data_IF_686140168458
#
_entry.id   IF_686140168458
#
_cell.length_a   1.000
_cell.length_b   1.000
_cell.length_c   1.000
_cell.angle_alpha   90.00
_cell.angle_beta   90.00
_cell.angle_gamma   90.00
#
_symmetry.space_group_name_H-M   'P 1'
#
loop_
_entity.id
_entity.type
_entity.pdbx_description
1 polymer ?
#
# COMPACT_ATOMS: atom_id res chain seq x y z
N UNK A 1 -10.96 22.74 13.28
CA UNK A 1 -11.31 22.00 12.39
C UNK A 1 -10.13 21.21 11.67
N UNK A 2 -9.15 20.40 11.99
CA UNK A 2 -8.26 20.32 10.77
C UNK A 2 -9.05 19.48 9.34
N UNK A 3 -8.77 20.54 8.89
CA UNK A 3 -9.76 20.21 6.99
C UNK A 3 -8.71 18.80 6.60
N UNK A 4 -9.46 17.72 6.35
CA UNK A 4 -8.74 16.76 5.51
C UNK A 4 -8.49 17.49 4.32
N UNK A 5 -7.15 17.64 3.43
CA UNK A 5 -7.05 17.90 2.67
C UNK A 5 -6.86 17.78 1.37
N UNK A 6 -6.93 16.04 1.34
CA UNK A 6 -6.92 14.61 0.53
C UNK A 6 -7.97 14.07 0.57
N UNK A 7 -8.40 13.10 -0.91
CA UNK A 7 -9.95 12.12 -0.76
C UNK A 7 -8.57 11.20 -1.41
N UNK A 8 -8.52 9.99 -0.61
CA UNK A 8 -8.37 8.67 -1.20
C UNK A 8 -9.32 8.02 -2.11
N UNK A 9 -9.23 7.24 -2.89
CA UNK A 9 -10.23 6.37 -3.45
C UNK A 9 -9.42 5.31 -3.64
N UNK A 10 -10.29 4.20 -3.00
CA UNK A 10 -9.69 2.94 -3.11
C UNK A 10 -10.32 1.54 -3.80
N UNK A 11 -9.15 0.42 -4.70
CA UNK A 11 -9.68 -0.58 -5.41
C UNK A 11 -8.87 -1.49 -5.08
N UNK A 12 -9.66 -2.77 -4.45
CA UNK A 12 -8.87 -4.07 -4.01
C UNK A 12 -10.58 -5.09 -4.24
N UNK A 13 -10.35 -6.70 -4.44
CA UNK A 13 -11.12 -7.69 -4.60
C UNK A 13 -11.82 -7.80 -2.53
N UNK A 14 -12.65 -8.42 -2.36
CA UNK A 14 -13.16 -8.50 -1.39
C UNK A 14 -12.60 -9.50 -0.29
N UNK A 15 -11.53 -10.52 -0.81
CA UNK A 15 -10.58 -11.64 -0.11
C UNK A 15 -9.41 -10.52 0.59
N UNK A 16 -9.18 -9.09 -0.27
CA UNK A 16 -7.96 -8.38 0.19
C UNK A 16 -8.50 -6.91 0.78
N UNK A 17 -9.79 -6.84 1.39
CA UNK A 17 -11.19 -5.90 2.39
C UNK A 17 -9.90 -5.97 3.73
N UNK A 18 -9.57 -6.92 4.78
CA UNK A 18 -8.76 -7.12 6.13
C UNK A 18 -7.23 -6.44 5.76
N UNK A 19 -6.87 -6.56 4.64
CA UNK A 19 -5.29 -6.33 4.49
C UNK A 19 -5.11 -4.62 3.91
N UNK A 20 -6.28 -4.20 3.10
CA UNK A 20 -6.16 -3.03 2.89
C UNK A 20 -6.69 -2.14 4.05
N UNK A 21 -7.47 -2.41 4.58
CA UNK A 21 -8.22 -1.91 6.06
C UNK A 21 -6.84 -1.65 7.12
N UNK A 22 -6.24 -2.78 7.17
CA UNK A 22 -5.00 -2.63 8.04
C UNK A 22 -3.71 -1.76 7.26
N UNK A 23 -3.22 -2.09 6.36
CA UNK A 23 -2.41 -1.10 5.92
C UNK A 23 -3.00 0.92 5.81
N UNK A 24 -3.95 0.85 5.21
CA UNK A 24 -4.81 1.92 5.57
C UNK A 24 -4.68 2.70 7.10
N UNK A 25 -4.81 1.45 8.03
CA UNK A 25 -4.62 1.91 9.42
C UNK A 25 -3.28 2.42 9.86
N UNK A 26 -1.86 1.80 9.46
CA UNK A 26 -0.70 2.03 9.23
C UNK A 26 -0.48 3.02 8.27
N UNK A 27 -0.97 3.86 7.31
CA UNK A 27 -0.07 4.52 6.58
C UNK A 27 -1.24 6.51 7.40
N UNK A 28 -2.68 6.16 7.24
CA UNK A 28 -3.33 6.85 8.17
C UNK A 28 -3.52 7.75 9.35
N UNK A 29 -3.08 6.19 10.46
CA UNK A 29 -3.87 6.30 11.34
C UNK A 29 -5.31 6.35 11.47
N UNK A 30 -6.19 6.26 10.23
CA UNK A 30 -7.41 6.33 10.05
C UNK A 30 -8.33 4.69 9.26
N UNK A 31 -9.86 4.63 9.32
CA UNK A 31 -10.10 3.59 8.19
C UNK A 31 -11.04 4.00 7.69
N UNK A 32 -10.60 3.41 6.16
CA UNK A 32 -11.51 3.82 5.16
C UNK A 32 -13.01 3.65 5.49
N UNK A 33 -13.91 4.39 4.52
CA UNK A 33 -15.19 3.90 4.91
C UNK A 33 -15.75 4.11 3.55
N UNK A 34 -16.59 3.16 3.08
CA UNK A 34 -17.16 2.46 1.37
C UNK A 34 -15.76 3.00 0.61
N UNK A 35 -14.49 1.86 0.34
CA UNK A 35 -13.46 2.97 -0.46
C UNK A 35 -13.20 3.79 -0.38
N UNK A 36 -13.30 4.70 0.25
CA UNK A 36 -13.00 6.15 0.42
C UNK A 36 -12.33 6.98 1.87
N UNK A 37 -11.56 7.55 1.58
CA UNK A 37 -10.75 8.27 3.19
C UNK A 37 -10.71 9.59 2.93
N UNK A 38 -10.92 10.15 3.66
CA UNK A 38 -10.58 11.68 3.91
C UNK A 38 -9.48 11.61 4.62
N UNK A 39 -8.10 12.71 4.75
CA UNK A 39 -6.54 12.85 5.61
C UNK A 39 -6.14 13.93 4.92
N UNK A 40 -5.48 14.46 6.01
CA UNK A 40 -4.54 15.72 5.69
C UNK A 40 -2.97 14.54 5.42
N UNK A 41 -3.01 13.35 5.36
CA UNK A 41 -1.86 13.26 5.21
C UNK A 41 -1.58 12.91 3.74
N UNK A 42 -0.53 13.37 3.21
CA UNK A 42 -0.19 13.49 1.99
C UNK A 42 0.76 12.16 1.70
N UNK A 43 -0.25 10.88 0.48
CA UNK A 43 0.74 9.49 -0.13
C UNK A 43 0.37 9.48 -1.35
N UNK A 44 1.63 9.38 -1.94
CA UNK A 44 1.75 9.34 -3.48
C UNK A 44 0.68 7.58 -3.56
N UNK A 45 -0.62 7.69 -4.49
CA UNK A 45 -1.43 6.41 -4.40
C UNK A 45 -0.51 5.14 -4.88
N UNK A 46 0.24 5.42 -5.98
CA UNK A 46 1.81 4.39 -6.19
C UNK A 46 2.60 3.87 -5.10
N UNK A 47 2.03 4.01 -4.01
CA UNK A 47 3.15 3.47 -2.63
C UNK A 47 2.18 2.12 -2.22
N UNK A 48 0.80 2.43 -2.46
CA UNK A 48 0.16 1.20 -2.18
C UNK A 48 -0.47 0.59 -3.60
N UNK A 49 -1.07 -1.02 -3.39
CA UNK A 49 -1.61 -1.95 -3.93
C UNK A 49 -2.92 -1.29 -4.30
N UNK A 50 -3.96 -0.71 -3.05
CA UNK A 50 -5.19 -0.69 -2.85
C UNK A 50 -5.63 0.68 -3.22
N UNK A 51 -4.52 2.02 -2.91
CA UNK A 51 -5.21 3.39 -3.90
C UNK A 51 -5.51 3.22 -5.08
N UNK A 52 -6.15 3.82 -5.68
CA UNK A 52 -5.99 4.07 -7.35
C UNK A 52 -6.52 5.16 -7.80
N UNK A 53 -6.46 6.18 -6.30
CA UNK A 53 -6.39 8.09 -7.12
C UNK A 53 -6.42 8.84 -5.06
N UNK A 54 -5.75 10.06 -5.54
CA UNK A 54 -5.70 10.78 -4.85
C UNK A 54 -6.13 12.01 -5.06
N UNK A 55 -7.23 12.33 -4.29
CA UNK A 55 -7.66 13.90 -5.24
C UNK A 55 -6.84 14.95 -4.09
N UNK A 56 -6.67 15.83 -4.61
CA UNK A 56 -5.52 17.37 -3.56
C UNK A 56 -7.08 18.37 -3.74
N UNK A 57 -7.51 18.63 -2.23
CA UNK A 57 -9.00 19.21 -2.33
C UNK A 57 -8.80 20.63 -2.49
N UNK A 58 -9.29 21.18 -3.62
CA UNK A 58 -9.03 22.68 -4.13
C UNK A 58 -10.48 23.45 -2.91
N UNK A 59 -11.41 22.96 -3.50
CA UNK A 59 -12.71 23.55 -2.99
C UNK A 59 -13.47 22.56 -2.53
N UNK A 60 -14.56 22.82 -0.93
CA UNK A 60 -16.12 21.80 -1.29
C UNK A 60 -17.09 22.68 -0.59
N UNK A 61 -18.43 22.13 -1.06
CA UNK A 61 -19.21 22.44 -0.42
C UNK A 61 -20.37 21.65 -0.15
N UNK A 62 -21.15 21.89 0.44
CA UNK A 62 -22.79 20.74 0.71
C UNK A 62 -23.66 21.45 -0.65
N UNK A 63 -23.69 22.51 -0.79
CA UNK A 63 -24.43 23.01 -2.11
C UNK A 63 -23.96 23.34 -3.76
N UNK A 64 -23.91 22.61 -4.51
CA UNK A 64 -23.36 22.57 -5.65
C UNK A 64 -23.34 24.53 -6.21
N UNK A 65 -23.73 25.26 -5.67
CA UNK A 65 -24.00 26.49 -6.76
C UNK A 65 -22.63 26.98 -5.92
N UNK A 66 -23.04 26.69 -4.61
CA UNK A 66 -22.20 27.21 -3.60
C UNK A 66 -20.52 26.94 -3.86
N UNK A 67 -20.52 25.46 -4.19
CA UNK A 67 -18.98 25.44 -4.71
C UNK A 67 -18.77 26.11 -6.20
N UNK A 68 -19.52 26.15 -6.94
CA UNK A 68 -18.82 26.58 -8.17
C UNK A 68 -18.94 28.53 -8.30
N UNK A 69 -19.76 28.44 -7.19
CA UNK A 69 -18.94 29.97 -7.16
C UNK A 69 -17.40 30.28 -5.85
N UNK A 70 -17.43 29.48 -5.43
CA UNK A 70 -15.91 29.19 -5.09
C UNK A 70 -14.88 29.28 -5.51
N UNK A 71 -14.84 27.93 -6.27
CA UNK A 71 -14.07 27.73 -7.66
C UNK A 71 -13.65 28.93 -8.65
N UNK A 72 -14.93 29.73 -9.04
CA UNK A 72 -14.20 30.88 -9.93
C UNK A 72 -13.69 32.00 -8.81
N UNK A 73 -14.08 31.88 -7.31
CA UNK A 73 -13.08 33.08 -6.43
C UNK A 73 -11.59 32.77 -6.58
N UNK A 74 -11.29 31.10 -6.87
CA UNK A 74 -10.04 30.51 -7.08
C UNK A 74 -9.63 31.49 -8.44
N UNK A 75 -10.12 32.04 -9.32
CA UNK A 75 -9.31 32.29 -10.52
C UNK A 75 -8.46 31.06 -11.15
N UNK A 76 -8.79 29.68 -11.62
CA UNK A 76 -7.75 29.39 -12.08
C UNK A 76 -7.68 29.49 -13.55
N UNK A 77 -6.73 29.24 -14.04
CA UNK A 77 -6.03 30.05 -14.84
C UNK A 77 -5.00 28.73 -15.75
N UNK A 78 -5.61 27.51 -16.29
CA UNK A 78 -4.49 26.70 -16.86
C UNK A 78 -4.39 25.92 -18.36
N UNK A 79 -4.23 26.07 -18.92
CA UNK A 79 -3.92 25.43 -20.68
C UNK A 79 -4.15 23.44 -20.34
N UNK A 80 -4.55 23.07 -21.45
CA UNK A 80 -4.24 21.67 -21.38
C UNK A 80 -5.07 20.67 -20.06
N UNK A 81 -5.91 21.52 -19.65
CA UNK A 81 -6.56 21.10 -18.45
C UNK A 81 -7.67 19.82 -18.73
N UNK A 82 -8.14 18.83 -17.99
CA UNK A 82 -9.48 17.94 -18.24
C UNK A 82 -10.08 18.22 -16.83
N UNK A 83 -11.61 17.73 -17.02
CA UNK A 83 -12.28 17.78 -15.44
C UNK A 83 -12.71 16.47 -15.61
N UNK A 84 -12.87 14.83 -14.84
CA UNK A 84 -13.82 13.85 -14.72
C UNK A 84 -14.96 14.01 -13.63
N UNK A 85 -15.81 13.36 -13.88
CA UNK A 85 -16.44 12.97 -12.25
C UNK A 85 -16.33 11.78 -12.06
N UNK A 86 -15.91 11.78 -10.98
CA UNK A 86 -15.73 10.01 -10.00
C UNK A 86 -16.96 9.99 -9.16
N UNK A 87 -17.75 8.76 -9.54
CA UNK A 87 -18.25 8.24 -8.57
C UNK A 87 -17.48 7.49 -7.83
N UNK A 88 -18.04 7.98 -6.28
CA UNK A 88 -17.51 7.07 -5.19
C UNK A 88 -19.01 6.41 -4.99
N UNK A 89 -18.48 5.44 -3.63
CA UNK A 89 -19.73 4.85 -3.41
C UNK A 89 -21.00 5.34 -2.50
N UNK A 90 -22.15 5.24 -2.79
CA UNK A 90 -23.00 6.03 -2.44
C UNK A 90 -23.38 7.08 -2.98
N UNK A 91 -23.26 7.41 -4.17
CA UNK A 91 -23.19 9.01 -4.94
C UNK A 91 -24.36 8.50 -5.89
N UNK A 92 -25.49 8.72 -5.92
CA UNK A 92 -26.49 8.51 -6.45
C UNK A 92 -26.70 9.49 -7.87
N UNK A 93 -25.81 10.52 -7.77
CA UNK A 93 -25.80 11.58 -9.15
C UNK A 93 -26.13 11.16 -10.62
N UNK A 94 -27.21 11.53 -11.15
CA UNK A 94 -27.85 10.45 -12.94
C UNK A 94 -26.40 11.22 -13.67
N UNK A 95 -26.27 10.15 -14.48
CA UNK A 95 -25.15 10.72 -15.46
C UNK A 95 -25.66 11.66 -16.04
N UNK A 96 -26.83 11.94 -16.91
CA UNK A 96 -26.95 13.55 -17.57
C UNK A 96 -26.75 14.26 -16.48
N UNK A 97 -26.76 14.75 -15.66
CA UNK A 97 -26.47 15.95 -14.33
C UNK A 97 -25.03 15.90 -13.62
N UNK A 98 -24.57 14.94 -14.08
CA UNK A 98 -22.94 14.70 -13.61
C UNK A 98 -22.16 15.73 -15.25
N UNK A 99 -22.35 15.19 -16.19
CA UNK A 99 -22.28 16.07 -17.47
C UNK A 99 -22.37 17.30 -17.38
N UNK A 100 -23.22 17.57 -16.76
CA UNK A 100 -24.25 19.42 -17.04
C UNK A 100 -23.16 20.01 -15.85
N UNK A 101 -22.87 19.03 -15.01
CA UNK A 101 -21.88 19.42 -13.56
C UNK A 101 -20.44 20.04 -14.32
N UNK A 102 -20.20 18.66 -15.17
CA UNK A 102 -18.93 18.50 -15.86
C UNK A 102 -18.50 19.73 -16.63
N UNK A 103 -19.32 20.23 -17.27
CA UNK A 103 -19.37 21.73 -18.47
C UNK A 103 -19.54 23.00 -17.33
N UNK A 104 -20.88 23.10 -16.37
CA UNK A 104 -20.76 24.13 -15.26
C UNK A 104 -18.92 24.76 -14.55
N UNK A 105 -18.01 23.30 -14.01
CA UNK A 105 -16.83 23.48 -13.88
C UNK A 105 -16.13 23.78 -15.21
N UNK A 106 -15.65 23.51 -16.38
CA UNK A 106 -15.12 23.20 -16.85
C UNK A 106 -15.44 25.20 -18.11
N UNK A 107 -16.72 25.85 -17.70
CA UNK A 107 -16.27 27.19 -17.80
C UNK A 107 -16.23 27.83 -16.93
N UNK A 108 -15.25 27.66 -16.06
CA UNK A 108 -15.17 27.86 -14.13
C UNK A 108 -14.02 27.81 -14.48
N UNK A 109 -13.11 27.71 -15.24
CA UNK A 109 -11.71 27.77 -15.33
C UNK A 109 -11.30 28.21 -16.43
N UNK A 110 -10.39 28.81 -16.72
CA UNK A 110 -10.25 29.85 -17.98
C UNK A 110 -8.99 29.23 -18.62
N UNK A 111 -8.72 29.29 -19.85
CA UNK A 111 -8.03 28.28 -20.48
C UNK A 111 -8.54 27.39 -21.40
N UNK A 112 -7.94 26.29 -22.39
CA UNK A 112 -8.29 25.61 -23.22
C UNK A 112 -7.70 23.98 -22.70
N UNK A 113 -9.50 23.54 -22.54
CA UNK A 113 -9.36 21.81 -22.30
C UNK A 113 -8.44 21.04 -23.02
N UNK A 114 -7.59 19.73 -22.77
CA UNK A 114 -7.48 19.13 -23.54
C UNK A 114 -7.86 17.97 -23.07
N UNK A 115 -8.69 17.00 -24.05
CA UNK A 115 -9.39 15.85 -23.47
C UNK A 115 -8.46 14.38 -23.79
N UNK A 116 -7.31 14.74 -24.69
CA UNK A 116 -6.50 13.68 -25.20
C UNK A 116 -5.47 13.70 -24.23
N UNK A 117 -4.59 14.76 -23.99
CA UNK A 117 -2.90 14.74 -23.10
C UNK A 117 -3.59 15.58 -22.16
N UNK A 118 -4.25 15.97 -21.11
CA UNK A 118 -4.06 16.94 -19.89
C UNK A 118 -3.06 16.76 -19.02
N UNK A 119 -2.18 18.17 -19.49
CA UNK A 119 -1.69 18.52 -18.47
C UNK A 119 -1.95 18.54 -17.01
N UNK A 120 -3.18 18.69 -16.53
CA UNK A 120 -3.49 18.57 -15.15
C UNK A 120 -4.93 18.16 -15.18
N UNK A 121 -5.53 17.06 -14.61
CA UNK A 121 -6.69 16.21 -14.16
C UNK A 121 -7.16 17.12 -13.03
N UNK A 122 -8.62 18.10 -13.09
CA UNK A 122 -9.44 18.15 -12.18
C UNK A 122 -10.45 17.11 -11.62
N UNK A 123 -10.83 16.79 -10.75
CA UNK A 123 -12.01 15.87 -10.26
C UNK A 123 -13.36 16.83 -9.80
N UNK A 124 -14.50 16.00 -10.24
CA UNK A 124 -15.70 16.67 -8.95
C UNK A 124 -15.86 15.19 -8.76
N UNK A 125 -16.29 14.77 -7.25
CA UNK A 125 -16.80 13.84 -7.28
C UNK A 125 -18.02 14.21 -5.72
N UNK A 126 -19.15 13.86 -5.18
CA UNK A 126 -20.14 13.69 -4.46
C UNK A 126 -19.73 12.63 -3.01
N UNK A 127 -19.70 12.92 -1.96
CA UNK A 127 -19.55 12.07 -0.78
C UNK A 127 -19.79 12.52 0.34
N UNK A 128 -20.66 11.74 1.11
CA UNK A 128 -20.79 12.24 2.58
C UNK A 128 -21.86 13.22 2.95
N UNK A 129 -22.45 13.67 1.42
CA UNK A 129 -23.37 14.79 1.11
C UNK A 129 -22.47 16.33 1.09
N UNK A 130 -21.27 15.74 0.51
CA UNK A 130 -20.12 16.75 -0.13
C UNK A 130 -19.63 16.88 -1.17
N UNK A 131 -19.98 17.99 -2.12
CA UNK A 131 -19.47 17.97 -3.33
C UNK A 131 -17.61 18.48 -3.01
N UNK A 132 -17.10 17.96 -3.75
CA UNK A 132 -15.38 18.06 -3.68
C UNK A 132 -15.05 18.37 -5.39
N UNK A 133 -13.89 19.40 -5.19
CA UNK A 133 -13.40 19.99 -6.37
C UNK A 133 -12.11 19.83 -6.09
N UNK A 134 -10.91 19.26 -6.79
CA UNK A 134 -9.47 19.33 -6.91
C UNK A 134 -8.98 18.47 -7.74
N UNK A 135 -7.74 18.46 -7.62
CA UNK A 135 -6.86 18.14 -8.68
C UNK A 135 -6.73 16.13 -8.55
N UNK A 136 -6.04 15.59 -9.38
CA UNK A 136 -6.10 13.88 -9.22
C UNK A 136 -4.84 13.47 -9.67
N UNK A 137 -4.41 12.49 -9.12
CA UNK A 137 -3.15 12.32 -9.25
C UNK A 137 -3.46 10.27 -9.12
N UNK A 138 -3.77 9.66 -10.12
CA UNK A 138 -3.84 8.32 -10.03
C UNK A 138 -2.27 7.47 -9.56
N UNK A 139 -2.89 5.94 -9.39
CA UNK A 139 -1.96 4.83 -9.01
C UNK A 139 -0.93 5.51 -10.80
N UNK A 140 0.33 5.06 -10.76
CA UNK A 140 0.81 4.96 -11.82
C UNK A 140 1.14 3.52 -12.44
N UNK A 141 0.71 2.65 -11.41
CA UNK A 141 0.85 0.79 -11.52
C UNK A 141 2.44 0.53 -11.94
N UNK A 142 3.49 1.11 -11.92
CA UNK A 142 4.73 1.28 -12.66
C UNK A 142 5.49 -0.41 -12.06
N UNK A 143 4.69 -0.30 -10.62
CA UNK A 143 4.99 -1.19 -9.97
C UNK A 143 4.87 -3.07 -10.41
N UNK A 144 4.00 -2.73 -11.42
CA UNK A 144 3.28 -4.44 -11.69
C UNK A 144 4.31 -4.77 -12.81
N UNK A 145 5.64 -3.93 -12.74
CA UNK A 145 6.52 -4.61 -13.67
C UNK A 145 7.29 -5.92 -12.78
N UNK A 146 7.34 -5.72 -11.45
CA UNK A 146 7.78 -6.36 -10.68
C UNK A 146 7.31 -8.24 -10.93
N UNK A 147 5.72 -8.09 -11.74
CA UNK A 147 5.58 -9.12 -11.82
C UNK A 147 6.32 -10.36 -13.26
N UNK A 148 7.06 -9.55 -13.75
CA UNK A 148 8.15 -9.77 -14.74
C UNK A 148 9.63 -9.44 -13.94
N UNK A 149 10.18 -9.88 -13.10
CA UNK A 149 11.09 -10.23 -12.36
C UNK A 149 11.56 -11.53 -12.73
N UNK A 150 12.80 -11.86 -13.18
CA UNK A 150 13.74 -13.15 -14.31
C UNK A 150 13.48 -14.62 -13.08
N UNK A 151 13.45 -14.22 -11.87
CA UNK A 151 13.43 -15.14 -11.18
C UNK A 151 12.52 -15.12 -10.42
N UNK A 152 11.01 -16.39 -10.17
CA UNK A 152 10.14 -16.51 -9.22
C UNK A 152 9.86 -17.94 -8.61
N UNK A 153 9.38 -17.00 -7.68
CA UNK A 153 8.99 -19.07 -6.89
C UNK A 153 7.83 -18.98 -6.22
N UNK A 154 6.88 -20.35 -6.90
CA UNK A 154 5.67 -20.59 -6.68
C UNK A 154 5.25 -20.35 -5.59
N UNK A 155 6.22 -20.39 -4.26
CA UNK A 155 5.48 -19.89 -3.04
C UNK A 155 5.34 -18.50 -2.47
N UNK A 156 6.07 -17.54 -3.36
CA UNK A 156 6.44 -16.01 -3.04
C UNK A 156 5.12 -15.47 -3.09
N UNK A 157 4.72 -14.66 -1.75
CA UNK A 157 3.93 -13.72 -1.73
C UNK A 157 3.76 -12.93 -3.19
N UNK A 158 2.33 -12.25 -3.52
CA UNK A 158 2.15 -11.41 -4.21
C UNK A 158 2.63 -10.18 -4.20
N UNK A 159 3.12 -9.92 -5.43
CA UNK A 159 3.70 -8.28 -5.16
C UNK A 159 2.35 -7.36 -4.78
N UNK A 160 0.83 -7.36 -4.83
CA UNK A 160 0.32 -6.39 -3.82
C UNK A 160 0.31 -6.61 -2.41
N UNK A 161 0.19 -7.78 -1.77
CA UNK A 161 0.62 -8.41 -0.37
C UNK A 161 1.84 -7.66 0.08
N UNK A 162 2.59 -8.13 -0.67
CA UNK A 162 4.28 -7.72 -0.50
C UNK A 162 4.49 -6.28 -0.07
N UNK A 163 3.56 -5.54 -0.88
CA UNK A 163 3.67 -3.85 -0.92
C UNK A 163 2.54 -3.47 0.54
N UNK A 164 1.79 -3.97 0.34
CA UNK A 164 1.24 -3.79 2.16
C UNK A 164 1.74 -3.79 2.90
N UNK A 165 2.23 -5.33 3.26
CA UNK A 165 3.28 -5.92 4.20
C UNK A 165 4.28 -4.81 4.58
N UNK A 166 5.42 -3.96 3.33
CA UNK A 166 6.00 -3.11 3.62
C UNK A 166 5.18 -1.83 4.20
N UNK A 167 4.39 -1.13 3.38
CA UNK A 167 3.72 0.31 3.97
C UNK A 167 3.07 -0.59 5.66
N UNK A 168 2.63 -1.27 5.90
CA UNK A 168 2.34 -2.10 7.38
C UNK A 168 3.94 -1.51 8.51
N UNK A 169 4.88 -2.43 7.54
CA UNK A 169 5.84 -2.48 8.97
C UNK A 169 6.52 -1.17 8.72
N UNK A 170 6.45 -0.12 7.68
CA UNK A 170 7.03 1.31 7.66
C UNK A 170 6.37 2.16 8.14
N UNK A 171 5.10 1.99 8.23
CA UNK A 171 4.13 2.65 8.96
C UNK A 171 4.58 4.77 8.03
N UNK A 172 4.84 4.00 6.54
CA UNK A 172 4.51 5.18 5.56
C UNK A 172 5.73 5.85 6.35
N UNK A 173 6.78 6.28 6.80
CA UNK A 173 8.10 6.81 7.57
C UNK A 173 8.87 5.90 6.08
N UNK A 174 9.40 7.22 5.83
CA UNK A 174 10.65 6.74 4.52
C UNK A 174 11.88 6.84 5.31
N UNK A 175 12.16 7.27 6.61
CA UNK A 175 13.76 7.11 7.54
C UNK A 175 13.66 5.75 7.87
N UNK A 176 12.44 5.13 7.94
CA UNK A 176 12.28 3.68 8.63
C UNK A 176 13.49 2.54 8.12
N UNK A 177 14.41 1.73 8.30
CA UNK A 177 15.02 0.70 7.79
C UNK A 177 14.76 -0.63 8.48
N UNK A 178 14.39 -1.43 6.99
CA UNK A 178 13.71 -2.79 6.97
C UNK A 178 14.27 -4.00 7.00
N UNK A 179 13.89 -4.63 7.39
CA UNK A 179 14.60 -5.90 7.01
C UNK A 179 13.70 -7.09 6.42
N UNK A 180 13.70 -7.70 5.44
CA UNK A 180 13.27 -9.23 5.06
C UNK A 180 13.60 -10.64 5.64
N UNK A 181 13.03 -10.75 6.11
CA UNK A 181 14.19 -12.15 7.43
C UNK A 181 14.60 -13.31 7.02
N UNK A 182 13.37 -13.63 5.74
CA UNK A 182 12.99 -14.77 5.15
C UNK A 182 12.76 -14.09 3.87
N UNK A 183 13.88 -13.40 2.54
CA UNK A 183 13.40 -12.82 1.64
C UNK A 183 13.35 -13.47 0.82
N UNK A 184 13.89 -14.99 0.15
CA UNK A 184 13.63 -15.80 -0.81
C UNK A 184 14.06 -14.87 -2.13
N UNK A 185 13.50 -14.54 -2.86
CA UNK A 185 13.68 -14.05 -4.28
C UNK A 185 13.60 -12.80 -4.18
N UNK A 186 13.49 -11.90 -3.31
CA UNK A 186 13.28 -10.53 -2.85
C UNK A 186 12.15 -9.92 -2.96
N UNK A 187 11.02 -10.56 -2.84
CA UNK A 187 9.74 -9.97 -3.58
C UNK A 187 9.39 -8.46 -2.30
N UNK A 188 9.40 -8.65 -1.79
CA UNK A 188 9.08 -7.92 -0.81
C UNK A 188 10.19 -6.59 -0.91
N UNK A 189 11.54 -7.24 -1.22
CA UNK A 189 12.55 -6.21 -1.21
C UNK A 189 12.24 -5.07 -2.36
N UNK A 190 11.64 -5.76 -3.09
CA UNK A 190 11.82 -4.93 -5.22
C UNK A 190 10.66 -3.84 -4.55
N UNK A 191 9.66 -4.10 -3.66
CA UNK A 191 8.08 -3.15 -3.51
C UNK A 191 8.72 -2.67 -2.63
N UNK A 192 9.50 -2.59 -1.76
CA UNK A 192 10.24 -1.69 -0.29
C UNK A 192 11.21 -0.47 -1.61
N UNK A 193 12.06 -1.01 -2.23
CA UNK A 193 13.09 -0.06 -3.22
C UNK A 193 11.92 0.48 -4.21
N UNK A 194 10.94 -0.18 -4.10
CA UNK A 194 10.14 1.33 -5.34
C UNK A 194 9.32 1.71 -4.64
N UNK A 195 9.18 1.91 -4.06
CA UNK A 195 8.44 3.10 -2.69
C UNK A 195 9.27 3.77 -2.14
N UNK A 196 10.53 3.44 -2.31
CA UNK A 196 11.84 4.48 -1.62
C UNK A 196 12.22 4.08 -0.02
N UNK A 197 11.99 3.24 0.69
CA UNK A 197 12.24 2.82 1.40
C UNK A 197 13.71 2.01 1.29
N UNK A 198 14.61 1.82 2.43
CA UNK A 198 15.94 1.37 2.77
C UNK A 198 15.70 -0.12 3.19
N UNK A 199 15.94 -0.74 2.75
CA UNK A 199 15.19 -2.68 3.03
C UNK A 199 16.96 -3.69 2.79
N UNK A 200 17.41 -4.68 3.62
CA UNK A 200 18.03 -5.10 3.33
C UNK A 200 17.50 -6.31 3.58
N UNK A 201 17.32 -7.54 2.91
CA UNK A 201 17.41 -9.19 3.30
C UNK A 201 18.31 -9.91 3.56
N UNK A 202 18.10 -10.67 4.09
CA UNK A 202 18.52 -11.97 4.84
C UNK A 202 17.52 -13.47 4.10
N UNK A 203 18.33 -14.40 3.62
CA UNK A 203 17.97 -15.87 3.85
C UNK A 203 19.33 -16.89 3.91
N UNK A 204 18.78 -18.13 4.63
CA UNK A 204 19.76 -19.06 4.72
C UNK A 204 20.11 -20.08 3.24
N UNK A 205 18.99 -20.05 1.97
CA UNK A 205 19.35 -20.40 0.91
C UNK A 205 20.29 -19.62 -0.33
N UNK A 206 21.46 -19.78 -0.25
CA UNK A 206 22.09 -19.46 -1.11
C UNK A 206 21.60 -19.11 -2.58
N UNK A 207 20.88 -19.92 -3.23
CA UNK A 207 20.04 -19.48 -4.37
C UNK A 207 19.24 -18.96 -4.47
N UNK A 208 18.52 -18.60 -3.12
CA UNK A 208 17.34 -17.82 -3.36
C UNK A 208 18.08 -15.81 -3.26
N UNK A 209 19.06 -16.16 -2.53
CA UNK A 209 19.94 -14.82 -2.45
C UNK A 209 20.26 -14.18 -3.78
N UNK A 210 21.07 -15.67 -3.90
CA UNK A 210 21.65 -15.52 -5.53
C UNK A 210 20.32 -14.24 -6.64
N UNK A 211 19.51 -15.11 -6.68
CA UNK A 211 17.81 -15.03 -7.23
C UNK A 211 17.50 -13.27 -6.86
N UNK A 212 17.80 -13.07 -5.27
CA UNK A 212 16.84 -12.10 -5.37
C UNK A 212 18.01 -10.73 -5.88
N UNK A 213 19.20 -11.04 -5.11
CA UNK A 213 20.11 -10.42 -5.62
C UNK A 213 20.35 -9.62 -7.53
N UNK A 214 19.88 -10.61 -8.37
CA UNK A 214 19.64 -10.68 -9.67
C UNK A 214 18.35 -10.19 -10.17
N UNK A 215 17.37 -10.64 -9.26
CA UNK A 215 15.66 -9.28 -9.56
C UNK A 215 15.96 -8.19 -8.99
N UNK A 216 16.86 -7.40 -7.81
CA UNK A 216 16.62 -5.99 -7.65
C UNK A 216 17.77 -5.38 -8.47
N UNK A 217 19.26 -6.30 -9.19
CA UNK A 217 19.89 -5.21 -10.61
C UNK A 217 18.70 -5.52 -11.47
N UNK A 218 17.89 -6.83 -12.05
CA UNK A 218 17.15 -6.28 -12.86
C UNK A 218 16.42 -4.90 -12.77
N UNK A 219 15.80 -4.45 -12.23
CA UNK A 219 15.10 -3.70 -11.91
C UNK A 219 15.83 -2.29 -11.55
N UNK A 220 17.11 -2.31 -11.46
CA UNK A 220 17.62 -1.08 -11.01
C UNK A 220 18.00 -0.80 -9.46
N UNK A 221 17.47 -1.69 -8.63
CA UNK A 221 17.42 -1.23 -7.53
C UNK A 221 19.09 -1.78 -6.56
N UNK A 222 19.22 -1.14 -5.62
CA UNK A 222 20.43 -1.70 -4.53
C UNK A 222 20.19 -1.86 -3.34
N UNK A 223 20.04 -2.76 -2.71
CA UNK A 223 20.08 -3.32 -1.32
C UNK A 223 20.92 -4.70 -1.19
N UNK A 224 21.15 -4.58 0.39
CA UNK A 224 21.90 -5.75 0.85
C UNK A 224 21.32 -7.05 0.70
N UNK A 225 21.63 -8.28 0.52
CA UNK A 225 20.89 -9.33 0.50
C UNK A 225 21.99 -10.57 1.00
N UNK A 226 21.80 -10.90 2.76
CA UNK A 226 22.79 -12.02 3.53
C UNK A 226 22.55 -13.36 3.00
N UNK A 227 23.56 -13.79 2.73
CA UNK A 227 23.50 -15.35 2.77
C UNK A 227 23.65 -15.92 4.49
N UNK A 228 22.50 -15.83 5.00
CA UNK A 228 22.84 -16.39 6.08
C UNK A 228 21.58 -16.69 7.20
N UNK A 229 21.71 -17.28 8.42
CA UNK A 229 20.48 -17.48 9.43
C UNK A 229 20.19 -15.67 9.77
N UNK A 230 19.14 -15.17 10.02
CA UNK A 230 19.08 -14.50 10.50
C UNK A 230 19.92 -13.87 12.08
N UNK A 231 19.79 -15.02 13.10
CA UNK A 231 20.48 -14.38 13.92
C UNK A 231 21.94 -14.15 13.98
N UNK A 232 22.59 -14.46 12.49
CA UNK A 232 23.78 -14.01 12.86
C UNK A 232 24.09 -12.27 12.19
N UNK A 233 22.68 -11.44 11.98
CA UNK A 233 22.64 -10.49 11.14
C UNK A 233 22.66 -8.97 12.35
N UNK A 234 24.29 -8.82 12.20
CA UNK A 234 24.30 -7.69 13.65
C UNK A 234 24.03 -6.14 13.30
N UNK A 235 23.16 -6.28 12.30
CA UNK A 235 22.40 -4.73 12.07
C UNK A 235 21.37 -4.53 12.90
N UNK A 236 20.77 -3.46 13.29
CA UNK A 236 19.33 -3.14 14.13
C UNK A 236 18.44 -2.54 12.83
N UNK A 237 17.01 -2.06 12.91
CA UNK A 237 16.34 -2.25 11.78
C UNK A 237 15.06 -1.78 12.60
N UNK A 238 14.20 -1.01 12.39
CA UNK A 238 12.59 -0.42 12.72
C UNK A 238 11.97 -1.13 12.37
N UNK A 239 11.76 -2.19 11.44
CA UNK A 239 11.22 -3.26 11.26
C UNK A 239 11.46 -4.08 10.60
N UNK A 240 11.05 -5.61 10.47
CA UNK A 240 11.41 -6.83 10.13
C UNK A 240 9.82 -7.50 9.46
N UNK A 241 10.28 -7.84 8.34
CA UNK A 241 8.99 -8.60 7.32
C UNK A 241 9.62 -9.66 7.42
N UNK A 242 8.71 -11.08 7.90
CA UNK A 242 8.49 -12.43 7.81
C UNK A 242 8.05 -13.69 6.90
N UNK A 243 8.28 -13.64 5.78
CA UNK A 243 7.13 -14.51 5.21
C UNK A 243 7.41 -15.88 5.64
N UNK A 244 7.61 -16.27 6.44
CA UNK A 244 7.65 -17.75 6.88
C UNK A 244 7.58 -18.85 5.91
N UNK A 245 8.41 -19.70 6.15
CA UNK A 245 8.51 -20.70 4.76
C UNK A 245 7.45 -21.55 4.90
N UNK A 246 6.66 -22.62 4.28
CA UNK A 246 5.90 -23.02 4.05
C UNK A 246 6.26 -24.66 4.09
N UNK A 247 5.81 -25.25 4.42
CA UNK A 247 6.03 -26.57 4.63
C UNK A 247 5.59 -27.70 2.87
N UNK A 248 5.97 -26.89 2.19
CA UNK A 248 5.45 -27.49 0.60
C UNK A 248 7.08 -28.42 0.41
N UNK A 249 8.23 -27.69 0.63
CA UNK A 249 9.30 -28.28 0.29
C UNK A 249 10.24 -29.02 1.34
N UNK A 250 9.97 -27.91 2.35
CA UNK A 250 10.95 -28.10 3.54
C UNK A 250 10.32 -28.48 4.57
N UNK A 251 10.47 -29.43 5.49
CA UNK A 251 9.94 -30.05 6.84
C UNK A 251 10.59 -28.27 7.79
N UNK A 252 9.91 -27.55 7.97
CA UNK A 252 9.81 -26.73 9.18
C UNK A 252 9.26 -26.93 10.06
N UNK A 253 9.90 -27.01 11.58
CA UNK A 253 8.96 -27.31 12.43
C UNK A 253 8.75 -26.04 13.31
N UNK A 254 7.87 -25.97 13.97
CA UNK A 254 8.00 -25.19 15.57
C UNK A 254 8.32 -24.27 15.96
N UNK A 255 9.96 -25.63 16.16
CA UNK A 255 11.01 -24.84 16.47
C UNK A 255 12.15 -23.72 15.98
N UNK A 256 11.75 -24.11 14.50
CA UNK A 256 12.36 -23.15 13.44
C UNK A 256 12.05 -21.87 13.22
N UNK A 257 10.58 -21.68 13.57
CA UNK A 257 9.55 -21.02 13.76
C UNK A 257 9.82 -19.63 14.88
N UNK A 258 9.93 -20.25 16.02
CA UNK A 258 10.21 -19.87 16.95
C UNK A 258 11.91 -18.98 16.85
N UNK A 259 12.84 -19.81 16.55
CA UNK A 259 14.11 -19.56 16.20
C UNK A 259 14.14 -18.20 15.10
N UNK A 260 13.51 -18.29 14.23
CA UNK A 260 13.64 -17.59 13.05
C UNK A 260 12.71 -15.89 14.32
N UNK A 261 11.77 -15.75 14.62
CA UNK A 261 11.02 -15.03 15.22
C UNK A 261 11.64 -14.45 16.43
N UNK A 262 12.59 -15.01 17.35
CA UNK A 262 13.44 -14.49 18.39
C UNK A 262 14.55 -14.02 18.06
N UNK A 263 15.43 -14.68 16.50
CA UNK A 263 16.01 -14.07 16.41
C UNK A 263 16.33 -12.57 15.49
N UNK A 264 14.66 -12.60 15.46
CA UNK A 264 14.44 -10.92 14.68
C UNK A 264 14.10 -10.06 15.43
N UNK A 265 13.44 -10.40 16.63
CA UNK A 265 12.97 -9.87 17.52
C UNK A 265 13.75 -9.01 18.20
N UNK A 266 15.48 -9.63 18.25
CA UNK A 266 16.77 -9.29 19.19
C UNK A 266 17.40 -7.95 18.31
N UNK A 267 17.00 -7.61 16.50
CA UNK A 267 17.36 -6.87 16.09
C UNK A 267 16.28 -5.41 15.40
N UNK A 268 15.02 -5.45 15.78
CA UNK A 268 13.74 -5.11 15.72
C UNK A 268 13.24 -4.69 16.67
N UNK A 269 12.13 -3.50 16.28
CA UNK A 269 11.14 -3.20 17.71
C UNK A 269 9.89 -3.50 17.00
N UNK A 270 9.78 -3.39 15.49
CA UNK A 270 8.25 -4.72 15.02
C UNK A 270 8.71 -5.05 14.12
N UNK A 271 7.57 -6.37 14.07
CA UNK A 271 7.77 -7.67 12.96
C UNK A 271 6.56 -7.56 12.44
N UNK A 272 5.83 -7.62 11.38
CA UNK A 272 4.99 -8.02 10.43
C UNK A 272 5.29 -9.90 9.85
N UNK A 273 4.24 -10.28 10.14
CA UNK A 273 4.75 -11.91 10.18
C UNK A 273 3.65 -12.79 9.52
N UNK A 274 3.57 -13.32 8.59
CA UNK A 274 3.00 -13.92 7.20
C UNK A 274 3.45 -15.24 7.69
N UNK A 275 2.29 -15.89 7.58
CA UNK A 275 2.13 -17.70 7.33
C UNK A 275 0.53 -18.05 7.12
N UNK A 276 0.91 -19.37 6.88
CA UNK A 276 -0.12 -19.99 6.29
C UNK A 276 -0.91 -20.81 7.32
N UNK A 277 -0.17 -21.35 8.69
CA UNK A 277 -0.67 -21.78 9.77
C UNK A 277 -1.18 -21.11 10.90
N UNK A 278 -1.81 -21.10 11.82
CA UNK A 278 -1.76 -20.14 12.94
C UNK A 278 -0.70 -20.47 13.97
N UNK A 279 -0.08 -19.31 14.40
CA UNK A 279 1.22 -19.13 15.06
C UNK A 279 1.01 -18.46 16.35
N UNK A 280 0.06 -18.15 16.23
CA UNK A 280 -0.68 -17.49 17.52
C UNK A 280 0.28 -17.80 19.01
N UNK A 281 0.34 -19.24 19.19
CA UNK A 281 1.33 -19.30 20.22
C UNK A 281 2.69 -19.38 20.33
N UNK A 282 3.54 -19.40 18.99
CA UNK A 282 4.40 -19.56 18.81
C UNK A 282 5.18 -17.77 19.13
N UNK A 283 3.91 -16.49 18.52
CA UNK A 283 4.48 -15.60 19.19
C UNK A 283 4.83 -15.20 20.22
N UNK A 284 3.62 -15.22 20.99
CA UNK A 284 3.23 -15.73 22.17
C UNK A 284 4.96 -15.50 23.28
N UNK A 285 4.82 -17.01 22.81
CA UNK A 285 6.38 -17.51 23.36
C UNK A 285 7.61 -16.59 23.05
N UNK A 286 7.35 -15.97 22.08
CA UNK A 286 8.55 -15.10 21.23
C UNK A 286 8.34 -13.90 22.12
N UNK A 287 7.85 -13.85 23.08
CA UNK A 287 7.58 -12.43 24.40
C UNK A 287 7.25 -11.00 23.18
N UNK A 288 6.34 -11.54 22.47
CA UNK A 288 5.73 -10.87 21.22
C UNK A 288 4.17 -10.34 22.00
N UNK A 289 3.76 -9.24 21.93
CA UNK A 289 2.57 -8.32 21.96
C UNK A 289 1.99 -8.40 20.40
N UNK A 290 1.27 -8.77 20.38
CA UNK A 290 -0.03 -8.92 18.90
C UNK A 290 -0.42 -7.33 18.79
N UNK A 291 -0.19 -6.76 18.40
CA UNK A 291 -1.04 -5.26 18.01
C UNK A 291 -2.18 -4.86 17.08
N UNK A 292 -2.08 -6.06 16.01
CA UNK A 292 -3.23 -6.31 14.69
C UNK A 292 -2.67 -7.69 14.35
N UNK A 293 -3.64 -8.04 13.72
CA UNK A 293 -4.25 -9.44 12.77
C UNK A 293 -4.89 -9.12 11.69
N UNK A 294 -4.90 -9.40 10.21
CA UNK A 294 -5.71 -9.85 9.47
C UNK A 294 -5.33 -10.99 8.55
N UNK A 295 -6.51 -11.56 7.61
CA UNK A 295 -5.99 -12.77 6.79
C UNK A 295 -6.56 -12.35 4.92
N UNK A 296 -5.73 -13.15 4.19
CA UNK A 296 -5.93 -12.64 3.19
C UNK A 296 -6.28 -14.47 2.52
N UNK A 297 -7.68 -14.40 2.19
CA UNK A 297 -7.99 -15.87 1.59
C UNK A 297 -7.69 -15.89 -0.06
N UNK A 298 -7.50 -16.91 -0.28
CA UNK A 298 -6.85 -17.03 -2.01
C UNK A 298 -8.37 -17.11 -2.47
N UNK A 299 -8.53 -16.67 -3.93
CA UNK A 299 -9.95 -16.73 -4.47
C UNK A 299 -9.93 -18.12 -5.19
N UNK A 300 -11.18 -19.37 -5.03
CA UNK A 300 -11.62 -20.07 -5.41
C UNK A 300 -10.57 -21.34 -4.86
N UNK A 301 -9.89 -21.24 -3.62
CA UNK A 301 -9.60 -22.34 -2.93
C UNK A 301 -9.96 -21.69 -1.40
N UNK A 302 -11.10 -22.47 -1.11
CA UNK A 302 -11.61 -22.43 0.47
C UNK A 302 -10.44 -22.64 1.94
N UNK A 303 -9.46 -23.28 1.65
CA UNK A 303 -8.48 -23.69 2.13
C UNK A 303 -7.25 -23.09 2.49
N UNK A 304 -6.98 -22.00 1.40
CA UNK A 304 -5.41 -21.43 1.67
C UNK A 304 -5.93 -20.34 1.96
N UNK A 305 -5.42 -19.94 3.45
CA UNK A 305 -5.17 -18.40 3.87
C UNK A 305 -4.51 -18.08 4.04
N UNK A 306 -3.87 -16.54 3.50
CA UNK A 306 -2.50 -16.40 4.29
C UNK A 306 -2.86 -15.21 5.87
N UNK A 307 -1.91 -15.66 6.70
CA UNK A 307 -1.96 -14.53 8.06
C UNK A 307 -1.12 -14.07 8.25
N UNK A 308 -1.66 -12.48 8.80
CA UNK A 308 -0.55 -11.41 9.39
C UNK A 308 -1.12 -10.58 10.57
N UNK A 309 -0.09 -10.84 11.40
CA UNK A 309 0.27 -10.57 12.62
C UNK A 309 1.10 -9.20 12.07
N UNK A 310 0.79 -8.05 13.37
CA UNK A 310 1.77 -7.10 13.63
C UNK A 310 1.86 -7.29 15.18
N UNK A 311 3.33 -7.36 15.52
CA UNK A 311 3.65 -7.55 16.25
C UNK A 311 4.67 -6.55 17.20
N UNK A 312 5.29 -6.29 18.12
CA UNK A 312 5.98 -5.97 19.16
C UNK A 312 6.50 -6.39 19.97
N UNK A 313 7.73 -6.30 20.42
CA UNK A 313 8.60 -6.58 21.74
C UNK A 313 7.60 -6.12 23.07
N UNK A 314 7.30 -7.33 24.58
CA UNK A 314 7.24 -7.05 25.23
C UNK A 314 8.05 -5.88 26.21
#
# INVERSE_FOLDING_TARGET
MLIDNYIYYFGYDDTETELSALETKYLFNKQEKNKVLLSDIKIDPSVSAFIKRRIDIISLSKDYSTLISNIKKESISIEGFKVEYIVLEGDTTEYASRLDKLRDIGFSIEGTPDYYNPTIMFVLCYYDDIWYFGTSIKNNLDWYKHKQKPYSYSNSISISIAKALVNIASQGNKKNKLIDACCGVGTVMLEACFSGYKIDGSDINPKLCIDARANLSYFGYVADVYTTDIKNVNKTYDAAIIDLPYNLLSIVTENDILHIIKSTTEITDRLVIVSTADITDTIHRSSLTITDHCSIRKKGKKSFARRIWVCVPE
#
